data_IF_331015435099
#
_entry.id   IF_331015435099
#
_cell.length_a   1.000
_cell.length_b   1.000
_cell.length_c   1.000
_cell.angle_alpha   90.00
_cell.angle_beta   90.00
_cell.angle_gamma   90.00
#
_symmetry.space_group_name_H-M   'P 1'
#
loop_
_entity.id
_entity.type
_entity.pdbx_description
1 polymer ?
2 non-polymer ?
3 non-polymer ?
4 non-polymer ?
5 non-polymer ?
6 non-polymer ?
7 water ?
#
# COMPACT_ATOMS: atom_id res chain seq x y z
N UNK A 2 14.01 -31.13 -3.43
CA UNK A 2 13.77 -31.23 -2.02
C UNK A 2 14.03 -29.91 -1.37
N UNK A 3 13.58 -29.77 -0.15
CA UNK A 3 13.84 -28.57 0.63
C UNK A 3 15.35 -28.39 0.82
N UNK A 4 15.86 -27.24 0.38
CA UNK A 4 17.30 -26.99 0.40
C UNK A 4 17.87 -26.91 1.81
N UNK A 5 16.99 -26.72 2.79
CA UNK A 5 17.44 -26.54 4.17
C UNK A 5 17.45 -27.86 4.95
N UNK A 6 16.41 -28.67 4.79
CA UNK A 6 16.27 -29.86 5.61
C UNK A 6 16.24 -31.16 4.80
N UNK A 7 16.08 -31.05 3.48
CA UNK A 7 16.11 -32.22 2.62
C UNK A 7 14.79 -32.93 2.46
N UNK A 8 13.78 -32.50 3.22
CA UNK A 8 12.44 -33.09 3.11
C UNK A 8 11.67 -32.51 1.95
N UNK A 9 10.44 -32.97 1.76
CA UNK A 9 9.60 -32.57 0.64
C UNK A 9 9.40 -31.06 0.61
N UNK A 10 9.67 -30.47 -0.55
CA UNK A 10 9.51 -29.03 -0.75
C UNK A 10 8.03 -28.70 -0.98
N UNK A 11 7.57 -27.62 -0.35
CA UNK A 11 6.19 -27.19 -0.51
C UNK A 11 6.10 -25.99 -1.45
N UNK A 12 7.18 -25.21 -1.51
CA UNK A 12 7.25 -24.03 -2.37
C UNK A 12 8.48 -24.08 -3.27
N UNK A 13 8.30 -23.89 -4.56
CA UNK A 13 9.40 -23.87 -5.49
C UNK A 13 9.56 -22.53 -6.17
N UNK A 14 10.72 -21.93 -6.03
CA UNK A 14 10.99 -20.64 -6.64
C UNK A 14 12.09 -20.74 -7.69
N UNK A 15 11.70 -20.99 -8.94
CA UNK A 15 12.66 -21.16 -10.02
C UNK A 15 13.57 -19.95 -10.19
N UNK A 16 12.99 -18.76 -10.01
CA UNK A 16 13.71 -17.51 -10.17
C UNK A 16 14.95 -17.40 -9.28
N UNK A 17 14.93 -18.12 -8.16
CA UNK A 17 16.02 -18.06 -7.20
C UNK A 17 16.75 -19.40 -7.07
N UNK A 18 16.29 -20.39 -7.83
CA UNK A 18 16.84 -21.73 -7.74
C UNK A 18 16.72 -22.28 -6.34
N UNK A 19 15.54 -22.06 -5.74
CA UNK A 19 15.33 -22.35 -4.34
C UNK A 19 14.03 -23.11 -4.11
N UNK A 20 14.11 -24.21 -3.35
CA UNK A 20 12.94 -24.99 -3.00
C UNK A 20 12.91 -25.23 -1.51
N UNK A 21 11.76 -24.96 -0.89
CA UNK A 21 11.65 -25.04 0.57
C UNK A 21 10.39 -25.76 1.01
N UNK A 22 10.47 -26.41 2.17
CA UNK A 22 9.30 -26.99 2.80
C UNK A 22 8.54 -25.86 3.49
N UNK A 23 7.33 -26.14 3.94
CA UNK A 23 6.47 -25.12 4.53
C UNK A 23 7.15 -24.33 5.66
N UNK A 24 7.71 -25.06 6.61
CA UNK A 24 8.26 -24.44 7.81
C UNK A 24 9.49 -23.58 7.50
N UNK A 25 10.23 -23.95 6.47
CA UNK A 25 11.45 -23.22 6.13
C UNK A 25 11.20 -22.14 5.10
N UNK A 26 10.10 -22.24 4.36
CA UNK A 26 9.70 -21.14 3.49
C UNK A 26 9.25 -19.96 4.33
N UNK A 27 8.41 -20.23 5.32
CA UNK A 27 7.94 -19.21 6.24
C UNK A 27 9.11 -18.52 6.90
N UNK A 28 10.12 -19.30 7.29
CA UNK A 28 11.30 -18.74 7.93
C UNK A 28 12.16 -17.94 6.96
N UNK A 29 12.32 -18.46 5.75
CA UNK A 29 13.08 -17.76 4.72
C UNK A 29 12.45 -16.42 4.39
N UNK A 30 11.13 -16.43 4.23
CA UNK A 30 10.38 -15.22 3.91
C UNK A 30 10.58 -14.14 4.97
N UNK A 31 10.47 -14.54 6.24
CA UNK A 31 10.62 -13.62 7.35
C UNK A 31 12.04 -13.07 7.46
N UNK A 32 13.03 -13.93 7.26
CA UNK A 32 14.42 -13.51 7.37
C UNK A 32 14.81 -12.61 6.21
N UNK A 33 14.33 -12.94 5.00
CA UNK A 33 14.61 -12.14 3.83
C UNK A 33 13.99 -10.74 3.91
N UNK A 34 12.83 -10.66 4.55
CA UNK A 34 12.18 -9.38 4.78
C UNK A 34 13.08 -8.49 5.64
N UNK A 35 13.62 -9.07 6.71
CA UNK A 35 14.53 -8.34 7.58
C UNK A 35 15.82 -8.00 6.87
N UNK A 36 16.23 -8.87 5.94
CA UNK A 36 17.42 -8.60 5.13
C UNK A 36 17.18 -7.36 4.28
N UNK A 37 15.97 -7.21 3.77
CA UNK A 37 15.59 -6.04 2.98
C UNK A 37 15.53 -4.80 3.85
N UNK A 38 14.96 -4.93 5.03
CA UNK A 38 14.88 -3.80 5.92
C UNK A 38 16.26 -3.36 6.31
N UNK A 39 17.13 -4.29 6.63
CA UNK A 39 18.44 -3.88 7.05
C UNK A 39 19.24 -3.32 5.92
N UNK A 40 19.14 -3.92 4.75
CA UNK A 40 19.94 -3.49 3.63
C UNK A 40 19.66 -2.07 3.27
N UNK A 41 18.41 -1.67 3.38
CA UNK A 41 17.99 -0.35 2.94
C UNK A 41 17.66 0.59 4.10
N UNK A 42 17.97 0.18 5.30
CA UNK A 42 17.80 1.04 6.44
C UNK A 42 16.36 1.47 6.57
N UNK A 43 15.46 0.59 6.20
CA UNK A 43 14.03 0.90 6.21
C UNK A 43 13.54 1.25 7.61
N UNK A 44 13.87 0.41 8.58
CA UNK A 44 13.41 0.61 9.94
C UNK A 44 14.54 0.53 10.97
N UNK A 45 14.27 1.02 12.16
CA UNK A 45 15.12 0.77 13.31
C UNK A 45 14.47 -0.36 14.11
N UNK A 46 15.30 -1.22 14.71
CA UNK A 46 14.78 -2.37 15.48
C UNK A 46 13.75 -1.97 16.54
N UNK A 47 12.57 -2.58 16.48
CA UNK A 47 11.53 -2.33 17.47
C UNK A 47 10.81 -1.00 17.31
N UNK A 48 11.10 -0.28 16.25
CA UNK A 48 10.52 1.05 16.00
C UNK A 48 9.02 0.97 15.76
N UNK A 49 8.30 2.01 16.16
CA UNK A 49 6.89 2.15 15.78
C UNK A 49 6.78 2.38 14.28
N UNK A 50 5.92 1.61 13.63
CA UNK A 50 5.71 1.76 12.20
C UNK A 50 4.22 1.68 11.87
N UNK A 51 3.75 2.61 11.05
CA UNK A 51 2.37 2.59 10.60
C UNK A 51 2.25 1.71 9.37
N UNK A 52 1.53 0.60 9.50
CA UNK A 52 1.36 -0.33 8.39
C UNK A 52 0.01 -0.12 7.71
N UNK A 53 0.06 0.27 6.46
CA UNK A 53 -1.15 0.46 5.71
C UNK A 53 -1.69 -0.90 5.32
N UNK A 54 -2.79 -1.28 5.92
CA UNK A 54 -3.38 -2.59 5.68
C UNK A 54 -4.77 -2.52 5.08
N UNK A 55 -4.97 -3.16 3.94
CA UNK A 55 -6.22 -3.14 3.25
C UNK A 55 -7.04 -4.36 3.46
N UNK A 56 -6.46 -5.39 4.01
CA UNK A 56 -7.17 -6.64 4.24
C UNK A 56 -6.86 -7.65 3.17
N UNK A 57 -6.00 -7.25 2.25
CA UNK A 57 -5.57 -8.14 1.21
C UNK A 57 -4.36 -8.89 1.67
N UNK A 58 -3.90 -9.80 0.83
CA UNK A 58 -2.87 -10.74 1.19
C UNK A 58 -1.53 -10.14 1.50
N UNK A 59 -1.15 -9.08 0.80
CA UNK A 59 0.16 -8.51 0.99
C UNK A 59 0.32 -7.72 2.25
N UNK A 60 -0.58 -6.82 2.53
CA UNK A 60 -0.43 -5.95 3.69
C UNK A 60 -0.76 -6.66 4.98
N UNK A 61 -1.61 -7.66 4.90
CA UNK A 61 -1.87 -8.50 6.07
C UNK A 61 -0.65 -9.35 6.38
N UNK A 62 0.02 -9.83 5.34
CA UNK A 62 1.24 -10.60 5.49
C UNK A 62 2.36 -9.71 6.04
N UNK A 63 2.43 -8.49 5.51
CA UNK A 63 3.43 -7.53 5.96
C UNK A 63 3.27 -7.21 7.44
N UNK A 64 2.02 -7.07 7.87
CA UNK A 64 1.71 -6.75 9.26
C UNK A 64 2.13 -7.91 10.16
N UNK A 65 1.92 -9.12 9.66
CA UNK A 65 2.31 -10.33 10.38
C UNK A 65 3.83 -10.42 10.54
N UNK A 66 4.55 -10.21 9.45
CA UNK A 66 6.01 -10.32 9.46
C UNK A 66 6.66 -9.25 10.33
N UNK A 67 6.24 -8.00 10.17
CA UNK A 67 6.82 -6.91 10.94
C UNK A 67 6.59 -7.09 12.43
N UNK A 68 5.45 -7.68 12.78
CA UNK A 68 5.15 -7.99 14.17
C UNK A 68 6.10 -9.07 14.69
N UNK A 69 6.27 -10.12 13.90
CA UNK A 69 7.17 -11.21 14.26
C UNK A 69 8.61 -10.73 14.40
N UNK A 70 8.98 -9.73 13.62
CA UNK A 70 10.32 -9.16 13.68
C UNK A 70 10.47 -8.18 14.82
N UNK A 71 9.43 -8.07 15.66
CA UNK A 71 9.51 -7.30 16.88
C UNK A 71 9.32 -5.80 16.73
N UNK A 72 8.85 -5.38 15.56
CA UNK A 72 8.51 -3.98 15.35
C UNK A 72 7.15 -3.66 15.94
N UNK A 73 6.99 -2.46 16.49
CA UNK A 73 5.71 -2.02 16.99
C UNK A 73 4.83 -1.59 15.83
N UNK A 74 4.17 -2.57 15.20
CA UNK A 74 3.43 -2.34 13.98
C UNK A 74 1.97 -1.99 14.27
N UNK A 75 1.61 -0.73 14.04
CA UNK A 75 0.23 -0.29 14.16
C UNK A 75 -0.39 -0.19 12.77
N UNK A 76 -1.53 -0.86 12.60
CA UNK A 76 -2.18 -0.88 11.30
C UNK A 76 -3.15 0.27 11.09
N UNK A 77 -3.16 0.82 9.89
CA UNK A 77 -4.13 1.81 9.51
C UNK A 77 -4.90 1.28 8.34
N UNK A 78 -6.19 1.12 8.52
CA UNK A 78 -7.08 0.71 7.44
C UNK A 78 -7.98 1.86 7.03
N UNK A 79 -8.17 2.04 5.75
CA UNK A 79 -9.04 3.06 5.27
C UNK A 79 -10.23 2.48 4.62
N UNK A 80 -11.39 2.77 5.18
CA UNK A 80 -12.66 2.36 4.61
C UNK A 80 -13.01 3.27 3.45
N UNK A 81 -13.11 2.71 2.24
CA UNK A 81 -13.30 3.52 1.05
C UNK A 81 -14.77 3.64 0.64
N UNK A 82 -15.64 2.96 1.38
CA UNK A 82 -17.08 3.07 1.14
C UNK A 82 -17.54 2.50 -0.18
N UNK A 83 -16.80 1.53 -0.71
CA UNK A 83 -17.17 0.89 -1.96
C UNK A 83 -18.09 -0.30 -1.71
N UNK A 84 -19.29 -0.03 -1.21
CA UNK A 84 -20.32 -1.04 -1.03
C UNK A 84 -20.01 -2.12 -0.01
N UNK A 85 -20.56 -3.32 -0.25
CA UNK A 85 -20.33 -4.47 0.60
C UNK A 85 -18.85 -4.87 0.60
N UNK A 86 -18.17 -4.53 -0.50
CA UNK A 86 -16.75 -4.81 -0.68
C UNK A 86 -15.91 -4.22 0.44
N UNK A 87 -15.93 -2.89 0.57
CA UNK A 87 -15.22 -2.20 1.64
C UNK A 87 -15.63 -2.68 3.02
N UNK A 88 -16.88 -3.12 3.15
CA UNK A 88 -17.39 -3.63 4.42
C UNK A 88 -16.69 -4.91 4.82
N UNK A 89 -16.61 -5.86 3.89
CA UNK A 89 -15.90 -7.11 4.14
C UNK A 89 -14.42 -6.87 4.39
N UNK A 90 -13.85 -5.97 3.59
CA UNK A 90 -12.44 -5.60 3.71
C UNK A 90 -12.10 -5.10 5.12
N UNK A 91 -13.01 -4.36 5.72
CA UNK A 91 -12.82 -3.86 7.08
C UNK A 91 -12.92 -4.99 8.10
N UNK A 92 -13.88 -5.88 7.90
CA UNK A 92 -14.10 -7.01 8.80
C UNK A 92 -12.87 -7.90 8.91
N UNK A 93 -12.36 -8.31 7.75
CA UNK A 93 -11.18 -9.16 7.66
C UNK A 93 -9.98 -8.53 8.38
N UNK A 94 -9.77 -7.23 8.16
CA UNK A 94 -8.68 -6.52 8.79
C UNK A 94 -8.86 -6.48 10.30
N UNK A 95 -10.09 -6.22 10.74
CA UNK A 95 -10.42 -6.19 12.16
C UNK A 95 -10.18 -7.55 12.80
N UNK A 96 -10.66 -8.60 12.15
CA UNK A 96 -10.49 -9.96 12.62
C UNK A 96 -9.02 -10.32 12.84
N UNK A 97 -8.20 -9.97 11.85
CA UNK A 97 -6.77 -10.17 11.93
C UNK A 97 -6.16 -9.52 13.17
N UNK A 98 -6.48 -8.24 13.35
CA UNK A 98 -5.93 -7.46 14.45
C UNK A 98 -6.36 -8.01 15.80
N UNK A 99 -7.63 -8.37 15.89
CA UNK A 99 -8.21 -8.86 17.13
C UNK A 99 -7.54 -10.15 17.57
N UNK A 100 -7.46 -11.09 16.64
CA UNK A 100 -6.90 -12.42 16.91
C UNK A 100 -5.38 -12.43 17.01
N UNK A 101 -4.79 -11.26 17.18
CA UNK A 101 -3.34 -11.15 17.32
C UNK A 101 -2.96 -10.05 18.29
N UNK A 102 -3.96 -9.34 18.79
CA UNK A 102 -3.74 -8.28 19.76
C UNK A 102 -2.91 -7.13 19.19
N UNK A 103 -3.22 -6.75 17.95
CA UNK A 103 -2.51 -5.67 17.28
C UNK A 103 -3.37 -4.41 17.22
N UNK A 104 -2.73 -3.26 17.41
CA UNK A 104 -3.43 -1.98 17.37
C UNK A 104 -3.86 -1.60 15.95
N UNK A 105 -5.14 -1.33 15.76
CA UNK A 105 -5.67 -0.99 14.44
C UNK A 105 -6.42 0.34 14.41
N UNK A 106 -5.95 1.26 13.58
CA UNK A 106 -6.63 2.53 13.35
C UNK A 106 -7.49 2.46 12.09
N UNK A 107 -8.67 3.07 12.12
CA UNK A 107 -9.54 3.08 10.96
C UNK A 107 -9.98 4.51 10.58
N UNK A 108 -9.84 4.85 9.31
CA UNK A 108 -10.43 6.08 8.78
C UNK A 108 -11.54 5.71 7.82
N UNK A 109 -12.77 6.05 8.19
CA UNK A 109 -13.91 5.83 7.31
C UNK A 109 -14.09 7.07 6.43
N UNK A 110 -13.95 6.88 5.12
CA UNK A 110 -13.99 7.98 4.18
C UNK A 110 -15.32 8.73 4.24
N UNK A 111 -16.42 7.98 4.19
CA UNK A 111 -17.77 8.55 4.22
C UNK A 111 -18.05 9.26 5.54
N UNK A 112 -17.54 8.72 6.65
CA UNK A 112 -17.78 9.32 7.95
C UNK A 112 -16.96 10.60 8.16
N UNK A 113 -15.78 10.64 7.56
CA UNK A 113 -14.88 11.78 7.75
C UNK A 113 -15.19 12.91 6.80
N UNK A 114 -15.49 12.58 5.54
CA UNK A 114 -15.61 13.61 4.50
C UNK A 114 -17.00 13.65 3.86
N UNK A 115 -17.83 12.67 4.16
CA UNK A 115 -19.20 12.68 3.69
C UNK A 115 -19.47 11.88 2.43
N UNK A 116 -18.40 11.52 1.73
CA UNK A 116 -18.54 10.77 0.48
C UNK A 116 -17.57 9.62 0.40
N UNK A 117 -18.05 8.48 -0.08
CA UNK A 117 -17.19 7.35 -0.35
C UNK A 117 -16.57 7.51 -1.73
N UNK A 118 -15.67 6.61 -2.09
CA UNK A 118 -15.03 6.64 -3.41
C UNK A 118 -16.02 6.70 -4.58
N UNK A 119 -17.13 5.92 -4.54
CA UNK A 119 -18.07 6.01 -5.67
C UNK A 119 -18.61 7.42 -5.94
N UNK A 120 -19.19 8.06 -4.93
CA UNK A 120 -19.71 9.41 -5.09
C UNK A 120 -18.59 10.39 -5.39
N UNK A 121 -17.44 10.19 -4.75
CA UNK A 121 -16.26 11.02 -4.94
C UNK A 121 -15.82 11.05 -6.39
N UNK A 122 -15.96 9.93 -7.09
CA UNK A 122 -15.57 9.84 -8.48
C UNK A 122 -16.52 10.66 -9.37
N UNK A 123 -17.81 10.53 -9.11
CA UNK A 123 -18.82 11.28 -9.87
C UNK A 123 -18.69 12.78 -9.68
N UNK A 124 -18.29 13.19 -8.48
CA UNK A 124 -18.27 14.60 -8.11
C UNK A 124 -16.96 15.31 -8.44
N UNK A 125 -15.86 14.57 -8.55
CA UNK A 125 -14.57 15.18 -8.81
C UNK A 125 -14.23 15.21 -10.30
N UNK A 126 -14.86 14.33 -11.07
CA UNK A 126 -14.59 14.24 -12.49
C UNK A 126 -13.47 13.26 -12.77
N UNK A 127 -12.57 13.10 -11.80
CA UNK A 127 -11.48 12.15 -11.91
C UNK A 127 -12.02 10.73 -11.93
N UNK A 128 -11.26 9.82 -12.53
CA UNK A 128 -11.60 8.40 -12.47
C UNK A 128 -11.58 7.97 -11.01
N UNK A 129 -12.32 6.91 -10.69
CA UNK A 129 -12.43 6.44 -9.31
C UNK A 129 -11.06 6.20 -8.69
N UNK A 130 -10.21 5.54 -9.47
CA UNK A 130 -8.87 5.20 -9.02
C UNK A 130 -8.01 6.43 -8.69
N UNK A 131 -8.21 7.52 -9.43
CA UNK A 131 -7.43 8.75 -9.21
C UNK A 131 -7.76 9.41 -7.86
N UNK A 132 -9.05 9.63 -7.62
CA UNK A 132 -9.52 10.22 -6.38
C UNK A 132 -9.23 9.30 -5.20
N UNK A 133 -9.36 8.00 -5.42
CA UNK A 133 -9.16 7.01 -4.36
C UNK A 133 -7.71 6.93 -3.93
N UNK A 134 -6.81 6.83 -4.90
CA UNK A 134 -5.39 6.75 -4.61
C UNK A 134 -4.93 8.01 -3.91
N UNK A 135 -5.40 9.16 -4.42
CA UNK A 135 -5.06 10.45 -3.84
C UNK A 135 -5.48 10.53 -2.38
N UNK A 136 -6.69 10.05 -2.09
CA UNK A 136 -7.18 10.05 -0.73
C UNK A 136 -6.37 9.09 0.16
N UNK A 137 -6.06 7.91 -0.37
CA UNK A 137 -5.33 6.90 0.38
C UNK A 137 -3.95 7.40 0.81
N UNK A 138 -3.18 7.95 -0.14
CA UNK A 138 -1.83 8.40 0.15
C UNK A 138 -1.80 9.60 1.11
N UNK A 139 -2.75 10.51 0.95
CA UNK A 139 -2.84 11.68 1.82
C UNK A 139 -3.18 11.28 3.25
N UNK A 140 -4.24 10.49 3.40
CA UNK A 140 -4.74 10.12 4.72
C UNK A 140 -3.73 9.28 5.49
N UNK A 141 -3.11 8.32 4.80
CA UNK A 141 -2.08 7.48 5.43
C UNK A 141 -0.92 8.34 5.91
N UNK A 142 -0.50 9.30 5.09
CA UNK A 142 0.56 10.22 5.49
C UNK A 142 0.12 11.10 6.64
N UNK A 143 -1.08 11.65 6.54
CA UNK A 143 -1.61 12.54 7.57
C UNK A 143 -1.72 11.85 8.93
N UNK A 144 -2.26 10.64 8.93
CA UNK A 144 -2.38 9.84 10.16
C UNK A 144 -1.00 9.54 10.74
N UNK A 145 -0.04 9.22 9.87
CA UNK A 145 1.32 8.94 10.31
C UNK A 145 1.94 10.14 11.01
N UNK A 146 1.86 11.30 10.37
CA UNK A 146 2.41 12.53 10.92
C UNK A 146 1.69 12.94 12.20
N UNK A 147 0.35 12.89 12.17
CA UNK A 147 -0.46 13.30 13.31
C UNK A 147 -0.31 12.38 14.52
N UNK A 148 0.10 11.15 14.28
CA UNK A 148 0.26 10.18 15.37
C UNK A 148 1.74 9.92 15.69
N UNK A 149 2.61 10.76 15.14
CA UNK A 149 4.02 10.73 15.48
C UNK A 149 4.80 9.54 14.95
N UNK A 150 4.33 8.95 13.86
CA UNK A 150 5.09 7.89 13.20
C UNK A 150 6.14 8.50 12.28
N UNK A 151 7.32 7.88 12.25
CA UNK A 151 8.38 8.34 11.36
C UNK A 151 8.26 7.67 10.00
N UNK A 152 7.75 6.45 10.00
CA UNK A 152 7.80 5.62 8.81
C UNK A 152 6.50 4.83 8.60
N UNK A 153 6.06 4.77 7.34
CA UNK A 153 4.90 3.99 6.94
C UNK A 153 5.34 2.82 6.06
N UNK A 154 4.82 1.63 6.35
CA UNK A 154 5.11 0.45 5.53
C UNK A 154 3.89 0.08 4.69
N UNK A 155 4.10 -0.09 3.39
CA UNK A 155 3.03 -0.53 2.50
C UNK A 155 3.40 -1.88 1.92
N UNK A 156 2.41 -2.60 1.43
CA UNK A 156 2.60 -3.96 1.01
C UNK A 156 2.86 -4.19 -0.45
N UNK A 157 3.46 -3.22 -1.11
CA UNK A 157 3.75 -3.33 -2.54
C UNK A 157 4.78 -4.44 -2.79
N UNK A 158 4.43 -5.39 -3.66
CA UNK A 158 5.35 -6.48 -3.98
C UNK A 158 6.07 -6.26 -5.32
N UNK A 159 6.89 -7.24 -5.70
CA UNK A 159 7.71 -7.14 -6.90
C UNK A 159 6.87 -7.00 -8.17
N UNK A 160 5.76 -7.73 -8.24
CA UNK A 160 4.84 -7.61 -9.37
C UNK A 160 4.32 -6.18 -9.48
N UNK A 161 4.02 -5.58 -8.35
CA UNK A 161 3.54 -4.23 -8.30
C UNK A 161 4.57 -3.22 -8.74
N UNK A 162 5.78 -3.35 -8.23
CA UNK A 162 6.88 -2.46 -8.59
C UNK A 162 7.27 -2.57 -10.06
N UNK A 163 7.33 -3.79 -10.58
CA UNK A 163 7.71 -4.02 -11.96
C UNK A 163 6.61 -3.55 -12.92
N UNK A 164 5.36 -3.66 -12.47
CA UNK A 164 4.24 -3.19 -13.28
C UNK A 164 4.26 -1.67 -13.40
N UNK A 165 4.59 -0.99 -12.30
CA UNK A 165 4.70 0.45 -12.28
C UNK A 165 5.82 0.92 -13.20
N UNK A 166 6.99 0.30 -13.07
CA UNK A 166 8.14 0.59 -13.92
C UNK A 166 7.83 0.37 -15.40
N UNK A 167 7.17 -0.74 -15.70
CA UNK A 167 6.77 -1.08 -17.05
C UNK A 167 5.82 -0.02 -17.61
N UNK A 168 4.82 0.34 -16.80
CA UNK A 168 3.82 1.32 -17.20
C UNK A 168 4.40 2.69 -17.51
N UNK A 169 5.35 3.13 -16.69
CA UNK A 169 6.02 4.40 -16.92
C UNK A 169 6.77 4.42 -18.25
N UNK A 170 7.39 3.29 -18.60
CA UNK A 170 8.13 3.18 -19.85
C UNK A 170 7.21 3.23 -21.06
N UNK A 171 6.08 2.54 -20.97
CA UNK A 171 5.12 2.50 -22.06
C UNK A 171 4.25 3.75 -22.07
N UNK A 172 4.01 4.32 -20.89
CA UNK A 172 3.11 5.45 -20.77
C UNK A 172 3.57 6.51 -19.77
N UNK A 173 4.54 7.35 -20.17
CA UNK A 173 4.95 8.48 -19.33
C UNK A 173 3.79 9.41 -19.02
N UNK A 174 2.88 9.52 -19.97
CA UNK A 174 1.69 10.34 -19.86
C UNK A 174 0.57 9.62 -19.12
N UNK A 175 0.87 9.19 -17.93
CA UNK A 175 -0.14 8.53 -17.11
C UNK A 175 0.45 8.19 -15.74
N UNK A 181 7.89 3.37 -7.11
CA UNK A 181 8.50 4.67 -6.87
C UNK A 181 9.76 4.52 -6.01
N UNK A 182 10.35 3.33 -6.03
CA UNK A 182 11.49 3.03 -5.19
C UNK A 182 11.04 2.45 -3.88
N UNK A 183 11.84 1.53 -3.31
CA UNK A 183 11.47 0.81 -2.09
C UNK A 183 11.48 1.67 -0.82
N UNK A 184 12.27 2.74 -0.83
CA UNK A 184 12.39 3.60 0.35
C UNK A 184 12.30 5.09 0.00
N UNK A 185 11.34 5.78 0.60
CA UNK A 185 11.26 7.23 0.46
C UNK A 185 11.54 7.88 1.81
N UNK A 186 12.53 8.78 1.86
CA UNK A 186 12.98 9.40 3.11
C UNK A 186 11.94 10.37 3.67
N UNK A 187 11.84 10.46 4.99
CA UNK A 187 10.88 11.36 5.60
C UNK A 187 11.36 12.80 5.50
N UNK A 188 10.41 13.71 5.31
CA UNK A 188 10.69 15.13 5.24
C UNK A 188 9.65 15.86 6.09
N UNK A 189 9.83 17.17 6.32
CA UNK A 189 8.79 17.85 7.12
C UNK A 189 7.41 17.74 6.48
N UNK A 190 6.45 17.19 7.23
CA UNK A 190 5.10 17.01 6.76
C UNK A 190 4.93 15.73 5.95
N UNK A 191 6.04 15.03 5.77
CA UNK A 191 6.06 13.81 5.00
C UNK A 191 6.70 12.69 5.77
N UNK A 192 5.92 11.67 6.11
CA UNK A 192 6.46 10.49 6.76
C UNK A 192 7.24 9.65 5.76
N UNK A 193 8.13 8.80 6.26
CA UNK A 193 8.89 7.92 5.39
C UNK A 193 8.01 6.78 4.92
N UNK A 194 8.25 6.29 3.72
CA UNK A 194 7.54 5.18 3.19
C UNK A 194 8.47 4.08 2.76
N UNK A 195 8.25 2.89 3.28
CA UNK A 195 9.09 1.75 2.92
C UNK A 195 8.27 0.59 2.36
N UNK A 196 8.88 -0.14 1.43
CA UNK A 196 8.23 -1.30 0.81
C UNK A 196 9.06 -2.57 1.01
N UNK A 197 8.97 -3.18 2.21
CA UNK A 197 9.77 -4.35 2.56
C UNK A 197 9.52 -5.58 1.69
N UNK A 198 8.40 -5.59 0.95
CA UNK A 198 8.06 -6.74 0.12
C UNK A 198 8.39 -6.51 -1.36
N UNK A 199 9.21 -5.50 -1.64
CA UNK A 199 9.37 -5.05 -3.02
C UNK A 199 10.13 -6.04 -3.92
N UNK A 200 10.74 -7.05 -3.32
CA UNK A 200 11.41 -8.07 -4.08
C UNK A 200 10.75 -9.42 -4.09
N UNK A 201 9.76 -9.63 -3.24
CA UNK A 201 8.95 -10.84 -3.28
C UNK A 201 7.96 -10.75 -4.43
N UNK A 202 7.86 -11.81 -5.22
CA UNK A 202 6.82 -11.87 -6.24
C UNK A 202 5.47 -11.95 -5.55
N UNK A 203 4.40 -11.64 -6.29
CA UNK A 203 3.06 -11.70 -5.73
C UNK A 203 2.72 -13.14 -5.34
N UNK A 204 3.17 -14.09 -6.15
CA UNK A 204 2.97 -15.51 -5.89
C UNK A 204 3.65 -15.93 -4.60
N UNK A 205 4.82 -15.36 -4.35
CA UNK A 205 5.59 -15.68 -3.16
C UNK A 205 4.94 -15.12 -1.89
N UNK A 206 4.39 -13.92 -1.99
CA UNK A 206 3.71 -13.31 -0.85
C UNK A 206 2.42 -14.06 -0.56
N UNK A 207 1.73 -14.48 -1.61
CA UNK A 207 0.53 -15.29 -1.47
C UNK A 207 0.84 -16.61 -0.77
N UNK A 208 1.96 -17.21 -1.16
CA UNK A 208 2.39 -18.48 -0.57
C UNK A 208 2.64 -18.36 0.93
N UNK A 209 3.25 -17.26 1.34
CA UNK A 209 3.46 -17.00 2.76
C UNK A 209 2.12 -16.88 3.48
N UNK A 210 1.19 -16.14 2.88
CA UNK A 210 -0.11 -15.89 3.48
C UNK A 210 -0.89 -17.17 3.69
N UNK A 211 -0.92 -18.03 2.67
CA UNK A 211 -1.66 -19.28 2.75
C UNK A 211 -1.04 -20.25 3.75
N UNK A 212 0.29 -20.37 3.73
CA UNK A 212 0.99 -21.29 4.64
C UNK A 212 0.94 -20.80 6.08
N UNK A 213 0.79 -19.50 6.26
CA UNK A 213 0.67 -18.92 7.60
C UNK A 213 -0.78 -19.00 8.07
N UNK A 214 -1.68 -19.34 7.15
CA UNK A 214 -3.09 -19.50 7.48
C UNK A 214 -3.84 -18.19 7.64
N UNK A 215 -3.23 -17.10 7.17
CA UNK A 215 -3.85 -15.77 7.26
C UNK A 215 -5.04 -15.62 6.32
N UNK A 216 -6.16 -15.20 6.87
CA UNK A 216 -7.35 -15.03 6.07
C UNK A 216 -7.39 -13.62 5.57
N UNK A 217 -7.48 -13.47 4.26
CA UNK A 217 -7.49 -12.16 3.63
C UNK A 217 -8.71 -12.02 2.73
N UNK A 218 -8.95 -10.81 2.25
CA UNK A 218 -10.07 -10.57 1.35
C UNK A 218 -9.71 -11.03 -0.06
N UNK A 219 -10.23 -12.19 -0.45
CA UNK A 219 -9.90 -12.80 -1.74
C UNK A 219 -10.35 -11.94 -2.92
N UNK A 220 -11.61 -11.54 -2.90
CA UNK A 220 -12.16 -10.69 -3.94
C UNK A 220 -11.42 -9.37 -4.07
N UNK A 221 -11.44 -8.79 -5.27
CA UNK A 221 -10.83 -7.49 -5.54
C UNK A 221 -11.90 -6.45 -5.86
N UNK A 222 -11.60 -5.19 -5.56
CA UNK A 222 -12.45 -4.07 -5.96
C UNK A 222 -13.00 -4.19 -7.38
N UNK A 223 -14.25 -3.75 -7.61
CA UNK A 223 -14.57 -3.42 -8.99
C UNK A 223 -13.67 -2.28 -9.51
N UNK A 224 -12.37 -2.56 -9.67
CA UNK A 224 -11.38 -1.57 -10.09
C UNK A 224 -11.74 -0.89 -11.41
N UNK A 225 -11.12 0.26 -11.69
CA UNK A 225 -11.38 0.98 -12.93
C UNK A 225 -10.08 1.03 -13.74
N UNK A 226 -9.11 1.77 -13.22
CA UNK A 226 -7.83 1.88 -13.87
C UNK A 226 -6.74 1.10 -13.13
N UNK A 227 -7.16 0.19 -12.25
CA UNK A 227 -6.26 -0.82 -11.71
C UNK A 227 -6.28 -1.99 -12.68
N UNK A 228 -7.11 -1.84 -13.71
CA UNK A 228 -7.16 -2.78 -14.82
C UNK A 228 -5.91 -2.60 -15.66
N UNK A 229 -5.29 -1.44 -15.56
CA UNK A 229 -4.01 -1.20 -16.19
C UNK A 229 -2.85 -1.99 -15.59
N UNK A 230 -2.74 -1.96 -14.28
CA UNK A 230 -1.70 -2.72 -13.59
C UNK A 230 -1.83 -4.22 -13.87
N UNK A 231 -3.07 -4.69 -13.96
CA UNK A 231 -3.36 -6.09 -14.27
C UNK A 231 -2.86 -6.42 -15.68
N UNK A 232 -2.97 -5.46 -16.58
CA UNK A 232 -2.46 -5.63 -17.94
C UNK A 232 -0.94 -5.71 -17.95
N UNK A 233 -0.29 -4.82 -17.21
CA UNK A 233 1.16 -4.83 -17.06
C UNK A 233 1.66 -6.13 -16.44
N UNK A 234 0.93 -6.62 -15.45
CA UNK A 234 1.31 -7.84 -14.75
C UNK A 234 1.20 -9.06 -15.66
N UNK A 235 0.13 -9.09 -16.46
CA UNK A 235 -0.05 -10.17 -17.42
C UNK A 235 1.11 -10.23 -18.40
N UNK A 236 1.51 -9.07 -18.90
CA UNK A 236 2.61 -8.98 -19.86
C UNK A 236 3.92 -9.46 -19.23
N UNK A 237 4.22 -8.95 -18.04
CA UNK A 237 5.46 -9.31 -17.35
C UNK A 237 5.47 -10.79 -16.94
N UNK A 238 4.35 -11.28 -16.42
CA UNK A 238 4.28 -12.67 -15.98
C UNK A 238 4.34 -13.67 -17.14
N UNK A 239 3.88 -13.23 -18.31
CA UNK A 239 3.97 -14.05 -19.51
C UNK A 239 5.43 -14.38 -19.81
N UNK A 240 6.28 -13.36 -19.67
CA UNK A 240 7.71 -13.54 -19.86
C UNK A 240 8.32 -14.34 -18.71
N UNK A 241 7.92 -13.98 -17.49
CA UNK A 241 8.41 -14.65 -16.28
C UNK A 241 8.17 -16.15 -16.33
N UNK A 242 7.03 -16.55 -16.88
CA UNK A 242 6.66 -17.96 -16.99
C UNK A 242 7.69 -18.77 -17.75
N UNK A 243 8.18 -18.22 -18.85
CA UNK A 243 9.15 -18.91 -19.69
C UNK A 243 10.59 -18.56 -19.32
N UNK A 244 10.77 -17.47 -18.59
CA UNK A 244 12.10 -16.99 -18.25
C UNK A 244 12.15 -16.46 -16.82
N UNK A 245 12.27 -17.37 -15.83
CA UNK A 245 12.28 -17.02 -14.41
C UNK A 245 13.31 -15.96 -14.05
N UNK A 246 12.97 -15.08 -13.12
CA UNK A 246 13.86 -14.03 -12.68
C UNK A 246 13.80 -12.78 -13.53
N UNK A 247 12.89 -12.77 -14.49
CA UNK A 247 12.73 -11.65 -15.40
C UNK A 247 12.31 -10.37 -14.66
N UNK A 248 11.28 -10.46 -13.83
CA UNK A 248 10.82 -9.31 -13.05
C UNK A 248 11.91 -8.81 -12.12
N UNK A 249 12.62 -9.72 -11.47
CA UNK A 249 13.71 -9.31 -10.61
C UNK A 249 14.84 -8.66 -11.37
N UNK A 250 15.24 -9.26 -12.47
CA UNK A 250 16.23 -8.66 -13.36
C UNK A 250 15.80 -7.27 -13.83
N UNK A 251 14.53 -7.17 -14.23
CA UNK A 251 13.95 -5.92 -14.68
C UNK A 251 14.02 -4.85 -13.60
N UNK A 252 13.43 -5.12 -12.45
CA UNK A 252 13.44 -4.16 -11.38
C UNK A 252 14.80 -3.84 -10.81
N UNK A 253 15.61 -4.85 -10.56
CA UNK A 253 16.96 -4.61 -10.07
C UNK A 253 17.80 -3.78 -11.03
N UNK A 254 17.71 -4.11 -12.31
CA UNK A 254 18.45 -3.41 -13.34
C UNK A 254 18.19 -1.91 -13.33
N UNK A 255 16.93 -1.54 -13.18
CA UNK A 255 16.54 -0.14 -13.10
C UNK A 255 17.06 0.50 -11.80
N UNK A 256 16.84 -0.18 -10.68
CA UNK A 256 17.20 0.35 -9.37
C UNK A 256 18.71 0.59 -9.23
N UNK A 257 19.50 -0.36 -9.72
CA UNK A 257 20.96 -0.27 -9.62
C UNK A 257 21.56 0.61 -10.72
N UNK A 258 20.69 1.36 -11.40
CA UNK A 258 21.11 2.28 -12.45
C UNK A 258 20.47 3.65 -12.24
N UNK A 259 21.28 4.71 -12.31
CA UNK A 259 20.89 6.10 -12.04
C UNK A 259 19.76 6.23 -11.00
N UNK A 269 13.22 19.10 -5.72
CA UNK A 269 12.32 20.11 -6.26
C UNK A 269 11.62 20.85 -5.13
N UNK A 270 11.28 22.12 -5.36
CA UNK A 270 10.72 22.98 -4.34
C UNK A 270 9.35 22.52 -3.85
N UNK A 271 9.20 22.40 -2.53
CA UNK A 271 7.92 22.03 -1.92
C UNK A 271 7.38 23.15 -1.03
N UNK A 272 6.11 23.48 -1.25
CA UNK A 272 5.44 24.54 -0.51
C UNK A 272 4.40 23.95 0.45
N UNK A 273 4.16 24.62 1.57
CA UNK A 273 3.09 24.22 2.47
C UNK A 273 1.74 24.60 1.88
N UNK A 274 0.82 23.63 1.84
CA UNK A 274 -0.53 23.90 1.38
C UNK A 274 -1.18 24.96 2.26
N UNK A 275 -1.69 26.01 1.64
CA UNK A 275 -2.29 27.11 2.39
C UNK A 275 -3.65 26.71 2.96
N UNK A 276 -4.04 25.47 2.74
CA UNK A 276 -5.33 24.96 3.17
C UNK A 276 -5.19 23.98 4.33
N UNK A 277 -4.19 23.09 4.26
CA UNK A 277 -4.02 22.04 5.27
C UNK A 277 -2.62 22.03 5.87
N UNK A 278 -1.67 22.60 5.14
CA UNK A 278 -0.31 22.74 5.66
C UNK A 278 0.68 21.71 5.17
N UNK A 279 0.17 20.62 4.59
CA UNK A 279 1.03 19.54 4.12
C UNK A 279 1.75 19.91 2.82
N UNK A 280 2.90 19.26 2.55
CA UNK A 280 3.72 19.54 1.37
C UNK A 280 2.96 19.41 0.04
N UNK A 281 3.20 20.38 -0.85
CA UNK A 281 2.63 20.39 -2.19
C UNK A 281 3.46 21.31 -3.08
N UNK A 282 3.30 21.16 -4.39
CA UNK A 282 4.06 21.98 -5.32
C UNK A 282 3.29 23.24 -5.71
N UNK A 283 1.99 23.24 -5.44
CA UNK A 283 1.14 24.37 -5.79
C UNK A 283 0.76 25.22 -4.58
N UNK A 284 -0.26 26.05 -4.75
CA UNK A 284 -0.76 26.88 -3.66
C UNK A 284 -1.52 26.02 -2.65
N UNK A 285 -2.50 25.27 -3.16
CA UNK A 285 -3.20 24.27 -2.35
C UNK A 285 -2.94 22.90 -2.96
N UNK A 286 -2.88 21.87 -2.13
CA UNK A 286 -2.55 20.53 -2.57
C UNK A 286 -3.70 19.88 -3.34
N UNK A 287 -3.37 18.84 -4.10
CA UNK A 287 -4.36 18.15 -4.93
C UNK A 287 -5.51 17.56 -4.10
N UNK A 288 -5.20 17.16 -2.87
CA UNK A 288 -6.19 16.58 -1.97
C UNK A 288 -7.26 17.60 -1.60
N UNK A 289 -6.81 18.72 -1.04
CA UNK A 289 -7.72 19.80 -0.64
C UNK A 289 -8.45 20.35 -1.86
N UNK A 290 -7.72 20.50 -2.96
CA UNK A 290 -8.30 21.00 -4.21
C UNK A 290 -9.40 20.08 -4.69
N UNK A 291 -9.20 18.77 -4.54
CA UNK A 291 -10.22 17.79 -4.94
C UNK A 291 -11.46 17.89 -4.06
N UNK A 292 -11.26 17.81 -2.74
CA UNK A 292 -12.37 17.79 -1.81
C UNK A 292 -13.14 19.11 -1.77
N UNK A 293 -12.43 20.21 -1.99
CA UNK A 293 -13.09 21.51 -2.11
C UNK A 293 -14.08 21.50 -3.27
N UNK A 294 -13.61 21.06 -4.43
CA UNK A 294 -14.43 21.02 -5.63
C UNK A 294 -15.59 20.05 -5.47
N UNK A 295 -15.34 18.95 -4.77
CA UNK A 295 -16.37 17.95 -4.51
C UNK A 295 -17.47 18.53 -3.64
N UNK A 296 -17.07 19.16 -2.53
CA UNK A 296 -18.01 19.86 -1.66
C UNK A 296 -18.76 20.95 -2.43
N UNK A 297 -18.01 21.74 -3.17
CA UNK A 297 -18.56 22.82 -3.97
C UNK A 297 -19.64 22.31 -4.93
N UNK A 298 -19.33 21.24 -5.65
CA UNK A 298 -20.28 20.66 -6.59
C UNK A 298 -21.40 19.92 -5.87
N UNK A 299 -21.18 19.53 -4.63
CA UNK A 299 -22.25 18.89 -3.88
C UNK A 299 -23.26 19.90 -3.47
N UNK A 300 -22.80 21.09 -3.19
CA UNK A 300 -23.66 22.18 -2.81
C UNK A 300 -24.51 22.56 -3.98
N UNK A 301 -23.95 22.49 -5.15
CA UNK A 301 -24.70 22.90 -6.33
C UNK A 301 -25.69 21.84 -6.79
N UNK A 302 -25.94 20.85 -5.95
CA UNK A 302 -26.66 19.68 -6.39
C UNK A 302 -27.81 19.06 -5.61
N UNK A 303 -28.15 19.51 -4.42
CA UNK A 303 -27.29 20.20 -3.55
C UNK A 303 -27.31 19.19 -2.44
N UNK A 304 -26.21 18.50 -2.23
CA UNK A 304 -26.19 17.45 -1.25
C UNK A 304 -25.62 17.92 0.05
N UNK A 305 -25.19 19.17 0.07
CA UNK A 305 -24.55 19.73 1.20
C UNK A 305 -25.12 21.09 1.42
N UNK A 306 -25.20 21.51 2.67
CA UNK A 306 -25.67 22.85 3.03
C UNK A 306 -24.76 23.93 2.47
N UNK A 307 -25.32 25.10 2.18
CA UNK A 307 -24.56 26.18 1.56
C UNK A 307 -23.47 26.71 2.48
N UNK A 308 -23.75 26.77 3.78
CA UNK A 308 -22.81 27.36 4.73
C UNK A 308 -21.91 26.30 5.36
N UNK A 309 -21.69 25.22 4.64
CA UNK A 309 -20.78 24.16 5.06
C UNK A 309 -19.42 24.35 4.41
N UNK A 310 -18.35 24.11 5.15
CA UNK A 310 -17.02 24.21 4.57
C UNK A 310 -16.19 22.97 4.85
N UNK A 311 -15.41 22.56 3.85
CA UNK A 311 -14.42 21.50 4.04
C UNK A 311 -13.27 22.03 4.90
N UNK A 312 -13.16 21.51 6.11
CA UNK A 312 -12.11 21.92 7.03
C UNK A 312 -11.12 20.79 7.26
N UNK A 313 -10.05 20.75 6.46
CA UNK A 313 -9.03 19.70 6.61
C UNK A 313 -8.23 19.84 7.89
N UNK A 314 -7.82 18.73 8.47
CA UNK A 314 -7.01 18.73 9.68
C UNK A 314 -5.65 19.34 9.38
N UNK A 315 -5.39 20.52 9.93
CA UNK A 315 -4.14 21.22 9.69
C UNK A 315 -2.97 20.49 10.37
N UNK A 316 -1.83 20.46 9.71
CA UNK A 316 -0.62 19.80 10.16
C UNK A 316 0.08 20.44 11.34
N UNK A 317 0.50 19.62 12.30
CA UNK A 317 1.38 20.04 13.41
C UNK A 317 2.72 20.58 12.89
N UNK A 318 3.56 21.19 13.74
CA UNK A 318 3.33 21.38 15.17
C UNK A 318 2.73 22.75 15.46
#
# INVERSE_FOLDING_TARGET
MVCKVCGQKAQVEMRSRGLALCREHYLDWFVKETERAIRRHRMLLPGERVLVAVSGGKDSLALWDVLSRLGYQAVGLHIELGIGEYSKRSLEVTQAFARERGLELLVVDLKEAYGFGVPELARLSGRVACSACGLSKRYIINQVAVEEGFRVVATGHNLDDEAAVLFGNLLNPQEETLSRQGPVLPEKPGLAARVKPFYRFSEREVLSYTLLRGIRYLHEECPNAKGAKSLLYKEALNLVERSMPGAKLRFLDGFLEKIRPRLDVGEEVALRECERCGYPTTGAVCAFCRMWDAVYRRAKKRKLLPEEVSFRPRVKPLRAGVEHHHHHH
#
